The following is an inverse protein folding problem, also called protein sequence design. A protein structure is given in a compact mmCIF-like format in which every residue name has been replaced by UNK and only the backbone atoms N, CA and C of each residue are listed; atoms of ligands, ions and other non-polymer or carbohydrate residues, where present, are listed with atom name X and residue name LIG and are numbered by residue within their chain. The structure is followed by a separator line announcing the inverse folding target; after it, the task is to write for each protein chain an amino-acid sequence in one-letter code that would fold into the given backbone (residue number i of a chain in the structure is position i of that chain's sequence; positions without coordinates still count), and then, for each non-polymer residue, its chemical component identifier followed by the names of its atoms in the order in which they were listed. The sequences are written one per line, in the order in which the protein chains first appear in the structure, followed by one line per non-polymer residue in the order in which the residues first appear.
data_IF_392191672929
#
_entry.id   IF_392191672929
#
_cell.length_a   1.000
_cell.length_b   1.000
_cell.length_c   1.000
_cell.angle_alpha   90.00
_cell.angle_beta   90.00
_cell.angle_gamma   90.00
#
_symmetry.space_group_name_H-M   'P 1'
#
loop_
_entity.id
_entity.type
_entity.pdbx_description
1 polymer ?
#
# COMPACT_ATOMS: atom_id res chain seq x y z
N UNK A 1 -8.05 4.89 12.63
CA UNK A 1 -9.17 5.74 13.03
C UNK A 1 -9.33 6.37 11.86
N UNK A 2 -10.36 6.60 11.02
CA UNK A 2 -10.95 7.08 10.57
C UNK A 2 -11.43 8.49 10.26
N UNK A 3 -11.65 9.58 9.06
CA UNK A 3 -11.95 10.97 8.78
C UNK A 3 -13.60 10.60 8.82
N UNK A 4 -14.32 9.78 9.30
CA UNK A 4 -15.72 9.37 9.87
C UNK A 4 -15.76 9.96 11.27
N UNK A 5 -14.89 9.85 12.49
CA UNK A 5 -14.82 10.05 13.38
C UNK A 5 -14.98 11.81 13.98
N UNK A 6 -14.79 12.28 12.96
CA UNK A 6 -14.93 13.68 13.32
C UNK A 6 -16.24 14.21 13.58
N UNK A 7 -16.68 15.03 14.60
CA UNK A 7 -17.83 15.25 14.85
C UNK A 7 -18.40 16.49 13.64
N UNK A 8 -17.94 17.32 13.40
CA UNK A 8 -18.65 18.23 11.88
C UNK A 8 -17.82 17.22 10.33
N UNK A 9 -19.12 16.86 10.15
CA UNK A 9 -18.42 15.89 9.11
C UNK A 9 -18.81 16.92 7.37
N UNK A 10 -19.50 17.93 7.60
CA UNK A 10 -20.06 18.67 6.47
C UNK A 10 -19.26 18.57 5.13
N UNK A 11 -17.39 18.68 5.27
CA UNK A 11 -17.05 19.12 4.14
C UNK A 11 -15.99 17.61 4.14
N UNK A 12 -16.42 16.24 4.94
CA UNK A 12 -15.78 14.85 4.98
C UNK A 12 -15.77 14.07 3.80
N UNK A 13 -15.09 13.80 2.88
CA UNK A 13 -15.61 12.80 2.17
C UNK A 13 -14.24 11.89 1.98
N UNK A 14 -14.84 10.43 2.39
CA UNK A 14 -13.98 9.18 2.97
C UNK A 14 -13.92 8.30 1.09
N UNK A 15 -12.82 8.21 0.76
CA UNK A 15 -12.84 6.93 -0.08
C UNK A 15 -12.04 5.79 0.47
N UNK A 16 -12.64 4.89 0.41
CA UNK A 16 -11.73 3.24 0.44
C UNK A 16 -11.93 2.54 -0.70
N UNK A 17 -10.84 1.41 -0.44
CA UNK A 17 -11.19 -0.08 -1.61
C UNK A 17 -10.76 -1.12 -1.41
N UNK A 18 -11.14 -2.30 -1.98
CA UNK A 18 -11.01 -3.54 -1.34
C UNK A 18 -9.28 -3.68 -1.95
N UNK A 19 -8.98 -3.09 -3.03
CA UNK A 19 -7.63 -3.33 -3.32
C UNK A 19 -6.72 -3.78 -2.84
N UNK A 20 -6.28 -2.68 -1.46
CA UNK A 20 -4.95 -2.78 -0.47
C UNK A 20 -5.50 -3.67 0.96
N UNK A 21 -7.34 -3.41 1.43
CA UNK A 21 -7.58 -4.11 2.45
C UNK A 21 -7.62 -5.70 2.29
N UNK A 22 -8.46 -6.18 1.09
CA UNK A 22 -8.68 -7.56 1.05
C UNK A 22 -7.29 -7.92 -0.08
N UNK A 23 -6.57 -7.37 -0.74
CA UNK A 23 -6.13 -7.60 -1.88
C UNK A 23 -6.63 -7.95 -3.39
N UNK A 24 -7.61 -7.54 -3.17
CA UNK A 24 -8.56 -7.41 -4.69
C UNK A 24 -8.25 -6.27 -5.81
N UNK A 25 -7.18 -6.34 -5.67
CA UNK A 25 -6.67 -4.57 -6.65
C UNK A 25 -7.55 -5.00 -7.96
N UNK A 26 -7.39 -6.39 -8.53
CA UNK A 26 -8.08 -6.73 -10.04
C UNK A 26 -9.15 -6.17 -10.27
N UNK A 27 -10.17 -6.34 -8.78
CA UNK A 27 -11.71 -6.12 -8.69
C UNK A 27 -12.19 -4.87 -9.05
N UNK A 28 -11.67 -3.73 -9.04
CA UNK A 28 -11.58 -2.42 -9.28
C UNK A 28 -12.78 -1.63 -8.38
N UNK A 29 -12.70 -2.14 -6.75
CA UNK A 29 -14.08 -2.04 -6.18
C UNK A 29 -13.53 -1.07 -5.37
N UNK A 30 -14.82 -0.48 -4.74
CA UNK A 30 -14.32 0.42 -3.44
C UNK A 30 -15.99 1.40 -3.39
N UNK A 31 -15.72 1.99 -2.40
CA UNK A 31 -16.77 3.30 -1.86
C UNK A 31 -16.51 4.66 -1.54
N UNK A 32 -17.61 5.58 -1.78
CA UNK A 32 -17.53 6.95 -0.79
C UNK A 32 -18.42 7.03 0.18
N UNK A 33 -18.15 7.44 1.06
CA UNK A 33 -18.87 7.85 2.19
C UNK A 33 -18.63 9.92 2.30
N UNK A 34 -20.08 10.24 2.11
CA UNK A 34 -19.82 11.68 2.36
C UNK A 34 -21.26 11.59 2.58
N UNK A 35 -21.91 13.44 3.15
CA UNK A 35 -22.96 13.63 3.49
C UNK A 35 -23.63 13.59 2.16
N UNK A 36 -25.30 13.49 1.70
CA UNK A 36 -26.37 13.33 1.44
C UNK A 36 -26.06 13.89 0.03
N UNK A 37 -25.87 15.03 0.03
CA UNK A 37 -25.84 16.33 -0.89
C UNK A 37 -24.41 15.87 -2.01
N UNK A 38 -23.45 15.62 -1.59
CA UNK A 38 -22.75 14.76 -2.08
C UNK A 38 -22.75 13.65 -2.74
N UNK A 39 -23.34 12.91 -1.96
CA UNK A 39 -23.56 11.68 -2.88
C UNK A 39 -24.14 11.07 -3.61
N UNK A 40 -25.61 12.30 -3.30
CA UNK A 40 -26.66 12.46 -4.47
C UNK A 40 -25.81 13.13 -5.57
N UNK A 41 -24.90 13.87 -5.25
CA UNK A 41 -24.27 14.22 -6.57
C UNK A 41 -23.43 13.41 -7.52
N UNK A 42 -22.80 12.43 -6.79
CA UNK A 42 -22.04 11.85 -7.21
C UNK A 42 -22.74 10.59 -7.92
N UNK A 43 -23.96 9.64 -7.23
CA UNK A 43 -25.17 9.09 -8.42
C UNK A 43 -25.45 9.80 -9.51
N UNK A 44 -25.82 11.00 -9.35
CA UNK A 44 -26.20 11.35 -10.61
C UNK A 44 -25.40 11.63 -11.78
N UNK A 45 -24.10 12.19 -11.63
CA UNK A 45 -22.80 12.51 -11.87
C UNK A 45 -22.70 11.01 -12.93
N UNK A 46 -22.12 9.73 -11.91
CA UNK A 46 -21.61 8.27 -12.68
C UNK A 46 -22.27 7.86 -13.21
N UNK A 47 -23.45 7.53 -13.62
CA UNK A 47 -23.68 6.91 -15.14
C UNK A 47 -23.24 7.66 -16.43
N UNK A 48 -22.73 8.79 -16.20
CA UNK A 48 -22.04 9.59 -17.54
C UNK A 48 -20.64 9.40 -17.83
N UNK A 49 -20.02 9.07 -16.60
CA UNK A 49 -18.22 9.10 -16.53
C UNK A 49 -17.63 7.98 -16.35
N UNK A 50 -18.61 6.55 -15.66
CA UNK A 50 -17.93 5.64 -14.88
C UNK A 50 -19.02 4.71 -15.51
N UNK A 51 -18.67 3.43 -15.53
CA UNK A 51 -18.72 2.18 -15.56
C UNK A 51 -19.49 1.58 -14.56
N UNK A 52 -20.41 1.05 -13.30
CA UNK A 52 -20.65 -0.02 -12.83
C UNK A 52 -19.75 -1.22 -12.47
N UNK A 53 -19.37 -1.83 -11.30
CA UNK A 53 -18.70 -2.98 -11.15
C UNK A 53 -19.76 -4.28 -11.33
N UNK A 54 -19.14 -4.68 -12.59
CA UNK A 54 -20.22 -5.86 -12.80
C UNK A 54 -20.81 -6.77 -11.40
N UNK A 55 -22.02 -7.35 -11.34
CA UNK A 55 -22.86 -7.78 -10.51
C UNK A 55 -21.91 -9.31 -9.73
N UNK A 56 -21.21 -10.17 -9.92
CA UNK A 56 -20.16 -10.95 -9.27
C UNK A 56 -19.21 -9.52 -8.78
N UNK A 57 -18.32 -8.75 -9.43
CA UNK A 57 -17.58 -7.97 -8.34
C UNK A 57 -18.48 -7.29 -7.18
N UNK A 58 -19.69 -6.81 -7.30
CA UNK A 58 -20.40 -6.16 -6.30
C UNK A 58 -20.38 -7.23 -4.85
N UNK A 59 -21.04 -9.01 -5.61
CA UNK A 59 -21.12 -9.79 -4.47
C UNK A 59 -20.23 -9.92 -3.80
N UNK A 60 -18.82 -10.15 -3.94
CA UNK A 60 -17.68 -10.37 -3.77
C UNK A 60 -17.64 -9.28 -3.13
N UNK A 61 -17.51 -7.77 -3.42
CA UNK A 61 -17.45 -6.84 -2.48
C UNK A 61 -18.01 -6.97 -1.24
N UNK A 62 -19.50 -7.08 -1.05
CA UNK A 62 -20.00 -7.37 -0.29
C UNK A 62 -19.90 -8.48 1.02
N UNK A 63 -19.00 -9.53 0.51
CA UNK A 63 -18.28 -10.76 1.13
C UNK A 63 -17.39 -9.98 2.13
N UNK A 64 -15.95 -9.45 1.55
CA UNK A 64 -15.08 -8.85 1.27
C UNK A 64 -15.41 -7.87 3.03
N UNK A 65 -16.06 -6.93 2.63
CA UNK A 65 -16.74 -5.50 3.25
C UNK A 65 -17.35 -6.47 4.89
N UNK A 66 -17.63 -7.87 4.74
CA UNK A 66 -18.83 -8.01 5.46
C UNK A 66 -17.87 -8.98 6.72
N UNK A 67 -16.61 -9.07 6.10
CA UNK A 67 -15.71 -10.18 6.66
C UNK A 67 -14.20 -8.98 7.17
N UNK A 68 -13.69 -9.04 8.70
CA UNK A 68 -12.60 -8.51 8.82
C UNK A 68 -11.52 -9.86 9.06
N UNK A 69 -11.70 -11.18 9.60
CA UNK A 69 -11.11 -11.74 9.83
C UNK A 69 -10.30 -11.97 8.68
N UNK A 70 -10.48 -12.29 7.14
CA UNK A 70 -9.01 -12.07 6.12
C UNK A 70 -8.23 -10.63 6.70
N UNK A 71 -8.36 -9.67 6.51
CA UNK A 71 -7.52 -8.79 6.80
C UNK A 71 -6.90 -8.58 7.93
N UNK A 72 -7.09 -9.20 9.48
CA UNK A 72 -6.25 -9.73 10.28
C UNK A 72 -5.51 -10.84 9.70
N UNK A 73 -5.85 -11.54 9.33
CA UNK A 73 -4.60 -12.66 8.61
C UNK A 73 -3.66 -11.65 7.02
N UNK A 74 -4.28 -10.82 6.36
CA UNK A 74 -3.76 -9.78 5.77
C UNK A 74 -2.25 -9.42 6.47
N UNK A 75 -2.84 -8.77 7.17
CA UNK A 75 -1.90 -7.85 8.53
C UNK A 75 -1.00 -8.53 9.12
N UNK A 76 -0.99 -9.60 9.48
CA UNK A 76 -0.40 -10.69 10.07
C UNK A 76 0.62 -11.45 9.25
N UNK A 77 0.38 -11.36 7.80
CA UNK A 77 1.28 -12.02 6.75
C UNK A 77 1.94 -10.50 6.33
N UNK A 78 1.57 -9.43 6.22
CA UNK A 78 2.66 -8.46 6.24
C UNK A 78 3.68 -8.34 6.97
N UNK A 79 2.82 -8.13 8.22
CA UNK A 79 3.95 -8.27 9.68
C UNK A 79 5.24 -9.04 9.51
N UNK A 80 5.05 -10.40 9.28
CA UNK A 80 6.01 -11.47 8.97
C UNK A 80 7.15 -10.93 7.74
N UNK A 81 6.65 -10.70 6.55
CA UNK A 81 7.40 -10.26 5.51
C UNK A 81 8.28 -9.20 6.22
N UNK A 82 7.89 -7.53 6.64
CA UNK A 82 8.34 -6.71 7.49
C UNK A 82 9.65 -7.40 8.53
N UNK A 83 8.79 -7.76 9.57
CA UNK A 83 9.88 -8.67 10.27
C UNK A 83 11.14 -9.42 9.65
N UNK A 84 10.71 -9.59 8.94
CA UNK A 84 11.91 -10.51 7.40
C UNK A 84 12.98 -9.38 6.97
N UNK A 85 12.28 -8.44 6.83
CA UNK A 85 13.91 -7.66 5.95
C UNK A 85 13.88 -6.56 6.57
N UNK A 86 13.10 -5.61 7.10
CA UNK A 86 13.33 -4.45 8.30
C UNK A 86 14.68 -4.76 8.67
N UNK A 87 14.91 -5.92 10.23
CA UNK A 87 16.22 -6.01 10.58
C UNK A 87 17.82 -5.81 9.80
N UNK A 88 17.30 -6.80 8.19
CA UNK A 88 18.55 -6.82 7.74
C UNK A 88 18.54 -5.76 6.74
N UNK A 89 17.80 -4.24 6.89
CA UNK A 89 18.23 -2.99 5.82
C UNK A 89 18.49 -2.15 7.33
N UNK A 90 17.95 -2.19 8.32
CA UNK A 90 18.62 -1.42 9.54
C UNK A 90 20.05 -1.79 9.84
N UNK A 91 20.31 -3.02 10.10
CA UNK A 91 21.29 -3.56 10.31
C UNK A 91 22.82 -3.03 8.93
N UNK A 92 22.39 -2.84 7.87
CA UNK A 92 22.85 -2.45 6.95
C UNK A 92 22.89 -0.58 6.68
N UNK A 93 22.54 0.01 7.50
CA UNK A 93 22.51 1.28 7.98
C UNK A 93 21.40 2.13 6.87
N UNK A 94 20.98 1.81 6.26
CA UNK A 94 19.46 2.49 6.01
C UNK A 94 18.36 3.22 7.32
N UNK A 95 17.83 3.81 7.38
CA UNK A 95 16.90 4.52 8.27
C UNK A 95 15.39 4.14 7.88
N UNK A 96 14.59 3.73 8.46
CA UNK A 96 13.44 3.70 8.13
C UNK A 96 12.50 4.87 8.77
N UNK A 97 12.19 5.77 8.08
CA UNK A 97 11.12 6.84 7.93
C UNK A 97 9.79 6.75 8.11
N UNK A 98 9.13 6.01 7.77
CA UNK A 98 7.90 5.64 8.05
C UNK A 98 7.22 3.98 7.90
N UNK A 99 6.74 3.09 8.35
CA UNK A 99 6.06 1.92 7.84
C UNK A 99 4.74 1.28 9.17
N UNK A 100 4.49 2.64 9.76
CA UNK A 100 3.29 2.43 10.66
C UNK A 100 2.00 1.57 10.27
N UNK A 101 1.69 1.93 9.32
CA UNK A 101 0.27 1.52 8.88
C UNK A 101 0.21 1.31 6.68
N UNK A 102 1.60 0.74 6.71
CA UNK A 102 1.52 0.18 5.36
C UNK A 102 1.90 -0.89 4.68
N UNK A 103 2.19 -1.50 3.79
CA UNK A 103 2.86 -2.79 3.40
C UNK A 103 4.10 -1.95 2.73
N UNK A 104 4.78 -1.03 3.00
CA UNK A 104 5.56 -0.42 2.36
C UNK A 104 6.78 -0.32 3.29
N UNK A 105 8.02 -0.19 3.67
CA UNK A 105 9.18 0.28 3.64
C UNK A 105 9.78 1.49 3.30
N UNK A 106 9.24 2.39 3.59
CA UNK A 106 9.83 4.15 3.33
C UNK A 106 11.37 4.24 3.76
N UNK A 107 12.31 4.14 3.15
CA UNK A 107 13.68 4.24 3.74
C UNK A 107 14.85 4.95 3.15
N UNK A 108 15.47 6.08 4.27
CA UNK A 108 16.19 6.51 3.32
C UNK A 108 17.72 5.84 3.76
N UNK A 109 18.32 6.21 2.85
CA UNK A 109 19.38 5.42 2.01
C UNK A 109 20.63 6.11 2.09
N UNK A 110 20.63 7.36 2.44
CA UNK A 110 21.81 8.08 2.73
C UNK A 110 22.77 9.02 1.75
N UNK A 111 22.06 8.63 0.53
CA UNK A 111 22.80 8.50 -0.87
C UNK A 111 21.65 8.95 -2.26
N UNK A 112 22.15 9.03 -2.93
CA UNK A 112 20.70 9.20 -4.21
C UNK A 112 19.71 7.79 -4.56
N UNK A 113 18.96 8.00 -4.67
CA UNK A 113 17.84 7.22 -4.66
C UNK A 113 18.02 6.05 -6.12
N UNK A 114 18.22 6.84 -7.35
CA UNK A 114 18.27 6.10 -8.36
C UNK A 114 19.39 4.85 -8.57
N UNK A 115 20.64 5.37 -8.07
CA UNK A 115 21.94 4.71 -8.20
C UNK A 115 21.57 3.53 -7.26
N UNK A 116 21.09 3.65 -6.13
CA UNK A 116 21.20 2.52 -4.75
C UNK A 116 19.85 1.47 -5.72
N UNK A 117 18.77 2.00 -5.81
CA UNK A 117 17.85 1.23 -6.60
C UNK A 117 18.27 0.29 -7.84
N UNK A 118 19.62 1.01 -8.55
CA UNK A 118 19.93 0.13 -9.74
C UNK A 118 20.88 -0.79 -9.36
N UNK A 119 21.38 -0.75 -8.53
CA UNK A 119 22.24 -1.78 -7.54
C UNK A 119 21.60 -2.94 -6.84
N UNK A 120 20.31 -2.49 -6.41
CA UNK A 120 20.07 -3.57 -6.34
C UNK A 120 19.03 -4.23 -6.78
N UNK A 121 18.58 -3.67 -8.10
CA UNK A 121 17.90 -4.18 -9.62
C UNK A 121 18.85 -5.62 -10.45
N UNK A 122 20.97 -5.16 -10.38
CA UNK A 122 21.39 -5.72 -10.60
C UNK A 122 21.33 -7.59 -10.00
N UNK A 123 20.87 -7.21 -8.92
CA UNK A 123 20.99 -8.14 -7.87
C UNK A 123 19.28 -8.74 -7.92
N UNK A 124 18.41 -8.25 -8.97
CA UNK A 124 16.94 -8.84 -8.71
C UNK A 124 16.06 -8.43 -8.06
N UNK A 125 16.14 -7.64 -7.05
CA UNK A 125 15.70 -6.83 -6.09
C UNK A 125 15.14 -5.25 -7.07
N UNK A 126 13.87 -5.56 -6.87
CA UNK A 126 13.65 -3.95 -7.40
C UNK A 126 12.74 -3.71 -6.34
N UNK A 127 12.77 -2.11 -6.40
CA UNK A 127 12.39 -1.16 -5.45
C UNK A 127 12.32 0.10 -6.54
N UNK A 128 11.33 0.86 -5.83
CA UNK A 128 11.21 2.19 -6.07
C UNK A 128 12.16 3.02 -5.59
N UNK A 129 12.90 4.04 -6.51
CA UNK A 129 13.51 5.12 -5.86
C UNK A 129 12.52 5.86 -5.71
N UNK A 130 12.78 7.04 -4.92
CA UNK A 130 11.92 8.02 -4.25
C UNK A 130 12.46 8.98 -4.94
N UNK A 131 12.99 9.23 -5.64
CA UNK A 131 13.17 10.66 -7.27
C UNK A 131 11.41 10.36 -7.61
N UNK A 132 11.19 9.43 -7.59
CA UNK A 132 9.84 8.68 -9.01
C UNK A 132 8.24 9.58 -8.07
N UNK A 133 8.48 9.84 -6.84
CA UNK A 133 7.45 10.70 -5.65
C UNK A 133 7.65 12.07 -5.75
N UNK A 134 8.55 12.34 -6.75
CA UNK A 134 9.17 14.05 -6.53
C UNK A 134 10.74 14.14 -5.95
N UNK A 135 10.93 15.75 -5.99
CA UNK A 135 11.92 16.63 -5.39
C UNK A 135 12.13 15.99 -3.70
N UNK A 136 11.03 15.72 -3.39
CA UNK A 136 11.19 15.40 -1.46
C UNK A 136 11.32 14.45 -1.48
N UNK A 137 10.98 13.08 -2.30
CA UNK A 137 11.32 11.56 -1.81
C UNK A 137 13.08 11.42 -2.48
N UNK A 138 13.41 12.28 -3.16
CA UNK A 138 15.35 11.82 -3.43
C UNK A 138 16.24 11.68 -1.97
N UNK A 139 16.82 10.17 -1.93
CA UNK A 139 17.24 10.14 -1.05
C UNK A 139 16.68 9.06 -0.07
N UNK A 140 15.45 8.71 -0.69
CA UNK A 140 14.47 7.69 0.03
C UNK A 140 14.56 6.17 -1.30
N UNK A 141 14.08 5.16 -0.53
CA UNK A 141 13.58 4.13 -1.56
C UNK A 141 12.42 3.55 -0.84
N UNK A 142 11.57 2.80 -1.77
CA UNK A 142 10.17 2.01 -0.92
C UNK A 142 10.39 0.98 -2.11
N UNK A 143 10.17 0.17 -0.83
CA UNK A 143 10.46 -1.38 -0.88
C UNK A 143 8.42 -1.66 -0.62
N UNK A 144 8.32 -2.92 -1.38
CA UNK A 144 7.15 -3.39 -1.27
C UNK A 144 7.06 -4.22 -1.02
N UNK A 145 5.99 -4.54 0.58
CA UNK A 145 5.63 -6.15 0.84
C UNK A 145 5.24 -7.26 0.27
N UNK A 146 4.59 -6.69 -0.90
CA UNK A 146 3.91 -7.74 -1.68
C UNK A 146 4.56 -9.13 -2.51
N UNK A 147 5.71 -9.37 -2.28
CA UNK A 147 5.99 -10.19 -2.87
C UNK A 147 5.82 -11.59 -1.28
N UNK A 148 6.16 -12.85 -1.97
CA UNK A 148 5.52 -14.01 -1.10
C UNK A 148 6.76 -14.12 0.40
N UNK A 149 6.22 -14.74 1.40
CA UNK A 149 7.17 -14.93 2.55
C UNK A 149 8.53 -15.13 2.24
N UNK A 150 8.57 -16.34 1.48
CA UNK A 150 9.91 -17.29 0.54
C UNK A 150 10.60 -15.90 -0.09
N UNK A 151 10.19 -15.61 -0.89
CA UNK A 151 10.86 -14.23 -1.85
C UNK A 151 10.94 -13.21 -0.83
N UNK A 152 10.80 -13.09 0.19
CA UNK A 152 11.31 -11.69 1.00
C UNK A 152 11.89 -12.48 2.04
N UNK A 153 12.21 -13.48 2.19
CA UNK A 153 13.46 -14.21 2.97
C UNK A 153 14.82 -14.47 1.72
N UNK A 154 14.52 -14.99 0.90
CA UNK A 154 15.45 -14.74 -0.19
C UNK A 154 16.37 -13.57 -0.53
N UNK A 155 15.05 -12.15 -0.65
CA UNK A 155 15.54 -10.88 -0.69
C UNK A 155 16.66 -10.19 0.55
N UNK A 156 15.76 -11.05 1.63
CA UNK A 156 17.20 -10.97 2.65
C UNK A 156 18.78 -11.36 2.40
N UNK A 157 18.59 -12.24 1.90
CA UNK A 157 19.93 -13.04 2.08
C UNK A 157 20.83 -12.73 1.26
N UNK A 158 20.05 -12.16 -0.36
CA UNK A 158 20.81 -11.49 -1.06
C UNK A 158 21.10 -9.95 -0.45
N UNK A 159 20.24 -9.38 0.43
CA UNK A 159 20.29 -8.15 0.89
C UNK A 159 21.61 -8.19 1.86
N UNK A 160 21.62 -9.17 2.80
CA UNK A 160 23.23 -9.22 3.78
C UNK A 160 24.00 -9.26 2.76
N UNK A 161 24.37 -9.46 1.92
CA UNK A 161 25.47 -10.11 0.94
C UNK A 161 25.90 -8.42 -0.17
N UNK A 162 24.56 -7.87 -0.48
CA UNK A 162 24.83 -6.84 -1.22
C UNK A 162 24.41 -5.05 -0.79
N UNK A 163 24.73 -4.93 0.41
CA UNK A 163 24.23 -3.77 1.13
C UNK A 163 25.89 -4.01 2.37
#
# INVERSE_FOLDING_TARGET
MSALQVEDRTNVVVFNTLSKRSSMTGYRSGFVCAQPAVVSALRSFRPSVGTAPQEFVQRASVAAWSDDAHVDDVRALYRRKRDTLLPVLLDKGLRLAGSEATFYLWLDVGGRSEPFARRLLEHGIVVAPGSFFGPAGEGYVRFALVPTQAECERAAAILRSVL
#
